data_IF_597964719026
#
_entry.id   IF_597964719026
#
_cell.length_a   1.000
_cell.length_b   1.000
_cell.length_c   1.000
_cell.angle_alpha   90.00
_cell.angle_beta   90.00
_cell.angle_gamma   90.00
#
_symmetry.space_group_name_H-M   'P 1'
#
loop_
_entity.id
_entity.type
_entity.pdbx_description
1 polymer ?
#
# COMPACT_ATOMS: atom_id res chain seq x y z
N UNK A 1 -55.06 -23.76 36.34
CA UNK A 1 -54.36 -22.27 37.23
C UNK A 1 -52.88 -22.45 36.88
N UNK A 2 -51.95 -23.45 37.02
CA UNK A 2 -50.49 -23.43 37.06
C UNK A 2 -50.07 -23.39 35.56
N UNK A 3 -51.32 -24.26 34.62
CA UNK A 3 -50.62 -24.15 33.06
C UNK A 3 -50.49 -22.51 32.57
N UNK A 4 -51.65 -21.99 32.87
CA UNK A 4 -51.83 -20.40 32.08
C UNK A 4 -50.13 -20.17 32.88
N UNK A 5 -50.30 -19.52 34.19
CA UNK A 5 -49.12 -18.73 34.85
C UNK A 5 -47.90 -19.24 33.75
N UNK A 6 -47.07 -20.89 33.26
CA UNK A 6 -46.14 -21.10 32.97
C UNK A 6 -46.12 -20.74 31.50
N UNK A 7 -47.31 -21.02 30.34
CA UNK A 7 -47.42 -20.11 29.47
C UNK A 7 -47.00 -18.84 29.12
N UNK A 8 -47.23 -18.08 30.18
CA UNK A 8 -47.26 -16.62 30.81
C UNK A 8 -45.69 -16.22 30.75
N UNK A 9 -45.13 -17.32 31.60
CA UNK A 9 -43.72 -16.76 31.69
C UNK A 9 -42.41 -17.53 30.45
N UNK A 10 -43.25 -18.59 30.11
CA UNK A 10 -42.54 -18.75 28.69
C UNK A 10 -42.49 -17.57 27.64
N UNK A 11 -43.67 -17.17 27.30
CA UNK A 11 -44.03 -15.88 26.44
C UNK A 11 -43.30 -14.89 26.84
N UNK A 12 -43.19 -14.39 27.97
CA UNK A 12 -42.14 -12.77 29.05
C UNK A 12 -41.02 -13.12 28.63
N UNK A 13 -40.51 -14.78 28.95
CA UNK A 13 -39.17 -15.08 28.37
C UNK A 13 -38.56 -15.02 27.02
N UNK A 14 -39.61 -15.50 26.25
CA UNK A 14 -39.06 -15.49 24.68
C UNK A 14 -39.45 -14.16 24.36
N UNK A 15 -39.99 -12.77 24.87
CA UNK A 15 -40.10 -11.58 24.22
C UNK A 15 -38.87 -10.81 25.12
N UNK A 16 -38.42 -10.98 26.07
CA UNK A 16 -36.70 -10.49 26.69
C UNK A 16 -35.96 -10.85 25.90
N UNK A 17 -35.95 -12.13 25.37
CA UNK A 17 -34.86 -12.66 24.92
C UNK A 17 -34.36 -12.21 23.27
N UNK A 18 -35.71 -12.15 22.85
CA UNK A 18 -35.78 -11.08 21.45
C UNK A 18 -35.35 -9.70 21.33
N UNK A 19 -35.35 -9.04 22.72
CA UNK A 19 -35.22 -7.72 23.17
C UNK A 19 -33.51 -7.79 23.38
N UNK A 20 -33.29 -8.54 24.15
CA UNK A 20 -31.98 -8.78 24.07
C UNK A 20 -30.80 -8.76 23.02
N UNK A 21 -31.54 -10.20 22.02
CA UNK A 21 -30.92 -10.38 20.79
C UNK A 21 -30.67 -9.01 19.97
N UNK A 22 -31.89 -8.14 19.79
CA UNK A 22 -31.84 -6.71 19.21
C UNK A 22 -30.89 -5.70 19.42
N UNK A 23 -30.32 -5.95 21.15
CA UNK A 23 -29.61 -4.99 21.47
C UNK A 23 -28.29 -4.65 20.87
N UNK A 24 -27.61 -5.93 20.11
CA UNK A 24 -26.46 -5.89 19.25
C UNK A 24 -25.70 -5.40 18.05
N UNK A 25 -25.61 -3.79 18.45
CA UNK A 25 -25.34 -3.46 17.31
C UNK A 25 -24.45 -3.91 16.52
N UNK A 26 -24.47 -4.60 15.28
CA UNK A 26 -23.15 -5.05 14.25
C UNK A 26 -22.68 -4.33 13.43
N UNK A 27 -21.09 -4.21 13.71
CA UNK A 27 -20.41 -3.73 12.70
C UNK A 27 -20.75 -3.30 11.04
N UNK A 28 -21.47 -2.32 9.98
CA UNK A 28 -21.68 -2.29 8.87
C UNK A 28 -20.26 -3.31 7.98
N UNK A 29 -20.62 -3.59 7.14
CA UNK A 29 -19.23 -4.60 6.08
C UNK A 29 -18.76 -3.73 5.42
N UNK A 30 -19.28 -1.87 5.37
CA UNK A 30 -18.17 -1.51 4.94
C UNK A 30 -17.88 -0.12 5.69
N UNK A 31 -18.28 0.09 6.81
CA UNK A 31 -17.91 0.51 8.02
C UNK A 31 -18.45 1.71 8.26
N UNK A 32 -19.57 2.01 7.82
CA UNK A 32 -20.72 2.88 7.58
C UNK A 32 -21.17 3.28 9.42
N UNK A 33 -21.37 3.92 9.78
CA UNK A 33 -22.30 4.28 11.23
C UNK A 33 -21.54 3.71 12.19
N UNK A 34 -19.93 3.53 12.23
CA UNK A 34 -18.90 3.21 13.54
C UNK A 34 -18.68 4.67 13.63
N UNK A 35 -18.90 6.10 13.63
CA UNK A 35 -19.03 7.19 14.00
C UNK A 35 -20.51 7.78 13.93
N UNK A 36 -20.82 8.16 14.67
CA UNK A 36 -21.98 8.89 15.61
C UNK A 36 -22.34 9.93 14.21
N UNK A 37 -20.74 11.07 14.57
CA UNK A 37 -21.27 12.55 13.96
C UNK A 37 -20.68 12.53 12.47
N UNK A 38 -19.98 11.70 12.57
CA UNK A 38 -18.90 11.52 10.89
C UNK A 38 -19.58 9.85 10.43
N UNK A 39 -20.94 9.26 10.43
CA UNK A 39 -21.30 8.17 9.88
C UNK A 39 -20.58 7.25 8.47
N UNK A 40 -19.28 7.88 7.74
CA UNK A 40 -18.86 7.83 6.52
C UNK A 40 -17.09 7.70 6.92
N UNK A 41 -17.08 8.10 8.45
CA UNK A 41 -15.60 8.19 8.40
C UNK A 41 -14.84 6.34 8.42
N UNK A 42 -13.98 6.38 7.66
CA UNK A 42 -13.45 5.21 7.93
C UNK A 42 -14.04 3.97 7.04
N UNK A 43 -15.15 4.74 6.53
CA UNK A 43 -15.93 3.52 5.60
C UNK A 43 -15.33 3.29 4.28
N UNK A 44 -15.59 2.26 3.42
CA UNK A 44 -15.01 2.28 2.06
C UNK A 44 -15.22 2.92 1.02
N UNK A 45 -14.00 3.29 0.45
CA UNK A 45 -13.73 4.32 -0.22
C UNK A 45 -13.73 5.73 0.09
N UNK A 46 -13.64 5.79 1.49
CA UNK A 46 -13.29 7.00 2.21
C UNK A 46 -11.75 7.58 1.55
N UNK A 47 -11.58 8.76 1.62
CA UNK A 47 -10.17 9.61 1.00
C UNK A 47 -9.36 9.33 2.49
N UNK A 48 -7.96 8.57 2.29
CA UNK A 48 -6.73 8.96 3.30
C UNK A 48 -6.76 10.37 3.71
N UNK A 49 -6.53 10.03 5.03
CA UNK A 49 -6.11 11.31 6.09
C UNK A 49 -4.82 11.58 5.49
N UNK A 50 -4.02 12.77 5.37
CA UNK A 50 -2.87 14.02 5.09
C UNK A 50 -2.32 14.48 6.64
N UNK A 51 -1.33 14.21 6.96
CA UNK A 51 -0.85 15.12 8.22
C UNK A 51 0.05 15.54 8.11
N UNK A 52 1.38 15.72 7.05
CA UNK A 52 2.36 16.56 7.08
C UNK A 52 2.13 17.77 5.94
N UNK A 53 1.40 17.95 5.05
CA UNK A 53 0.80 18.38 3.96
C UNK A 53 -0.91 18.45 3.67
N UNK A 54 -1.83 19.61 4.59
CA UNK A 54 -2.52 19.70 4.16
C UNK A 54 -3.04 19.88 2.14
N UNK A 55 -2.20 19.81 1.62
CA UNK A 55 -2.16 20.34 0.24
C UNK A 55 -1.56 18.69 -0.40
N UNK A 56 -1.39 18.09 -1.33
CA UNK A 56 -0.81 17.12 -2.33
C UNK A 56 0.30 17.93 -2.44
N UNK A 57 1.50 17.05 -2.23
CA UNK A 57 2.54 17.40 -3.18
C UNK A 57 3.05 17.25 -4.39
N UNK A 58 2.10 17.83 -4.99
CA UNK A 58 2.72 17.75 -6.86
C UNK A 58 2.79 18.77 -7.57
N UNK A 59 3.82 18.57 -8.65
CA UNK A 59 4.03 20.37 -9.26
C UNK A 59 2.85 20.83 -9.81
N UNK A 60 1.82 20.57 -9.81
CA UNK A 60 0.86 21.69 -10.28
C UNK A 60 -0.25 21.89 -9.18
N UNK A 61 0.24 21.38 -7.61
CA UNK A 61 -0.61 21.31 -6.84
C UNK A 61 -1.95 20.58 -6.70
N UNK A 62 -1.91 19.63 -7.74
CA UNK A 62 -3.24 18.85 -7.70
C UNK A 62 -3.13 17.23 -8.32
N UNK A 63 -2.23 17.37 -8.91
CA UNK A 63 -2.52 15.59 -9.73
C UNK A 63 -1.31 15.04 -10.32
N UNK A 64 -0.40 16.37 -10.95
CA UNK A 64 0.86 16.14 -11.71
C UNK A 64 2.05 15.35 -10.27
N UNK A 65 2.23 13.77 -10.61
CA UNK A 65 3.45 13.55 -10.36
C UNK A 65 5.15 14.94 -10.02
N UNK A 66 5.74 14.52 -8.86
CA UNK A 66 6.95 15.21 -8.85
C UNK A 66 7.78 14.57 -9.99
N UNK A 67 8.61 16.02 -10.05
CA UNK A 67 9.45 15.54 -11.52
C UNK A 67 10.55 15.00 -11.88
N UNK A 68 10.85 13.64 -12.49
CA UNK A 68 12.04 13.07 -13.03
C UNK A 68 12.41 13.06 -14.21
N UNK A 69 13.74 13.03 -14.36
CA UNK A 69 14.48 13.02 -15.57
C UNK A 69 13.83 12.47 -17.26
N UNK A 70 12.58 11.73 -16.58
CA UNK A 70 12.10 11.04 -17.67
C UNK A 70 10.32 11.13 -18.11
N UNK A 71 10.32 12.12 -17.29
CA UNK A 71 8.98 13.02 -17.42
C UNK A 71 8.42 13.57 -19.22
N UNK A 72 7.21 13.21 -19.84
CA UNK A 72 6.76 13.54 -21.04
C UNK A 72 7.63 12.97 -22.49
N UNK A 73 8.87 12.01 -21.37
CA UNK A 73 8.73 10.96 -22.81
C UNK A 73 8.41 9.84 -22.99
N UNK A 74 7.36 9.74 -24.36
CA UNK A 74 6.88 8.54 -25.01
C UNK A 74 7.50 6.92 -24.38
N UNK A 75 6.56 6.19 -23.63
CA UNK A 75 7.09 4.76 -23.28
C UNK A 75 7.49 4.21 -24.89
N UNK A 76 8.39 3.60 -24.56
CA UNK A 76 9.26 2.55 -25.93
C UNK A 76 10.50 3.83 -26.46
N UNK A 77 10.32 5.38 -26.54
CA UNK A 77 11.53 5.79 -26.31
C UNK A 77 13.03 5.82 -25.24
N UNK A 78 13.91 5.68 -26.22
CA UNK A 78 15.47 5.07 -25.32
C UNK A 78 15.25 6.69 -23.66
N UNK A 79 15.71 6.24 -22.88
CA UNK A 79 15.63 7.22 -22.10
C UNK A 79 17.43 7.44 -21.78
N UNK A 80 17.97 8.57 -22.00
CA UNK A 80 19.48 8.95 -22.29
C UNK A 80 19.64 9.79 -20.59
N UNK A 81 19.21 8.65 -19.40
CA UNK A 81 19.65 9.42 -18.54
C UNK A 81 19.80 8.20 -17.39
N UNK A 82 21.05 8.48 -16.84
CA UNK A 82 21.80 7.47 -15.45
C UNK A 82 21.88 8.08 -14.29
N UNK A 83 21.92 6.99 -13.48
CA UNK A 83 21.93 7.32 -11.81
C UNK A 83 22.96 8.20 -11.26
N UNK A 84 23.95 8.63 -11.52
CA UNK A 84 25.16 9.14 -12.04
C UNK A 84 25.39 10.49 -12.28
N UNK A 85 23.84 11.07 -13.12
CA UNK A 85 23.64 12.33 -13.80
C UNK A 85 23.59 13.37 -12.86
N UNK A 86 24.28 14.43 -13.09
CA UNK A 86 23.48 15.35 -11.85
C UNK A 86 22.27 16.31 -12.50
N UNK A 87 21.74 16.33 -11.37
CA UNK A 87 20.38 16.56 -11.52
C UNK A 87 20.01 18.08 -11.34
N UNK A 88 18.81 18.43 -11.83
CA UNK A 88 18.56 20.03 -11.88
C UNK A 88 18.11 20.44 -10.55
N UNK A 89 17.74 21.43 -10.02
CA UNK A 89 16.66 21.84 -9.07
C UNK A 89 15.70 21.53 -9.59
N UNK A 90 14.47 20.82 -7.85
CA UNK A 90 13.08 20.32 -8.13
C UNK A 90 12.92 19.16 -9.54
N UNK A 91 14.04 18.46 -9.60
CA UNK A 91 13.93 17.55 -10.22
C UNK A 91 14.47 15.99 -9.28
N UNK A 92 13.49 15.27 -9.64
CA UNK A 92 13.86 13.95 -8.58
C UNK A 92 14.63 13.08 -9.33
N UNK A 93 15.00 11.86 -8.80
CA UNK A 93 16.02 11.17 -8.99
C UNK A 93 14.96 9.88 -9.75
N UNK A 94 15.50 9.36 -10.53
CA UNK A 94 14.33 7.88 -11.40
C UNK A 94 14.36 7.22 -9.81
N UNK A 95 13.00 6.04 -9.56
CA UNK A 95 12.74 5.72 -8.82
C UNK A 95 13.95 4.42 -8.96
N UNK A 96 14.01 3.86 -10.29
CA UNK A 96 14.65 3.17 -10.02
C UNK A 96 16.37 3.13 -9.46
N UNK A 97 17.13 4.34 -10.11
CA UNK A 97 18.25 4.68 -9.45
C UNK A 97 17.64 5.09 -7.79
N UNK A 98 17.16 5.05 -7.47
CA UNK A 98 16.54 4.84 -5.96
C UNK A 98 17.42 3.84 -5.13
N UNK A 99 16.48 3.08 -5.76
CA UNK A 99 16.14 1.23 -6.03
C UNK A 99 17.91 0.68 -5.93
N UNK A 100 18.79 0.81 -7.08
CA UNK A 100 20.08 0.68 -7.65
C UNK A 100 20.49 0.83 -6.27
N UNK A 101 20.43 2.10 -5.97
CA UNK A 101 21.61 3.10 -4.24
C UNK A 101 20.86 2.25 -3.15
N UNK A 102 19.77 2.24 -2.84
CA UNK A 102 19.05 2.02 -1.60
C UNK A 102 18.91 0.67 -0.82
N UNK A 103 18.39 -0.59 -1.90
CA UNK A 103 17.68 -1.69 -1.71
C UNK A 103 18.47 -2.54 -2.35
N UNK A 104 20.04 -1.99 -3.10
CA UNK A 104 20.87 -3.25 -3.59
C UNK A 104 21.41 -4.15 -2.10
N UNK A 105 21.09 -5.46 -1.60
CA UNK A 105 21.63 -6.39 -1.32
C UNK A 105 23.06 -6.42 -1.51
N UNK A 106 23.90 -6.49 -1.67
CA UNK A 106 25.32 -6.68 -1.93
C UNK A 106 25.87 -8.03 -2.20
N UNK A 107 24.56 -8.98 -2.53
CA UNK A 107 24.87 -10.39 -2.30
C UNK A 107 24.79 -10.83 -3.48
N UNK A 108 25.68 -12.06 -3.81
CA UNK A 108 25.13 -12.92 -4.69
C UNK A 108 23.90 -13.51 -4.67
N UNK A 109 22.82 -13.79 -5.49
CA UNK A 109 21.93 -14.41 -4.85
C UNK A 109 21.86 -16.31 -4.57
N UNK A 110 23.16 -16.51 -4.69
CA UNK A 110 23.57 -17.88 -3.53
C UNK A 110 22.54 -17.35 -2.77
N UNK A 111 21.53 -17.90 -2.65
CA UNK A 111 21.23 -18.35 -1.26
C UNK A 111 22.04 -19.21 -0.68
N UNK A 112 23.05 -19.29 -0.02
CA UNK A 112 23.98 -20.05 1.02
C UNK A 112 23.01 -19.77 2.57
N UNK A 113 21.86 -20.53 2.96
CA UNK A 113 21.42 -20.12 3.92
C UNK A 113 22.02 -20.71 5.45
N UNK A 114 23.50 -21.22 4.98
CA UNK A 114 24.23 -20.48 6.07
C UNK A 114 24.96 -19.42 6.48
N UNK A 115 24.03 -18.90 7.31
CA UNK A 115 24.66 -17.50 8.35
C UNK A 115 25.08 -16.64 7.46
N UNK A 116 24.49 -15.70 7.03
CA UNK A 116 25.21 -14.34 7.36
C UNK A 116 24.59 -13.56 8.10
N UNK A 117 24.55 -13.54 9.60
CA UNK A 117 24.17 -12.75 10.79
C UNK A 117 23.39 -11.47 10.59
N UNK A 118 24.59 -10.64 9.46
CA UNK A 118 23.92 -9.21 8.66
C UNK A 118 22.15 -8.84 8.55
N UNK A 119 22.19 -10.17 7.66
CA UNK A 119 20.43 -9.88 7.00
C UNK A 119 19.22 -10.44 7.94
N UNK A 120 19.88 -10.96 9.12
CA UNK A 120 18.79 -11.39 10.05
C UNK A 120 18.27 -10.22 10.90
N UNK A 121 16.64 -10.50 10.98
CA UNK A 121 16.09 -9.22 11.72
C UNK A 121 16.78 -9.04 13.37
N UNK A 122 17.21 -8.36 13.66
CA UNK A 122 17.88 -7.30 14.40
C UNK A 122 17.10 -7.39 15.56
N UNK A 123 15.78 -7.62 15.15
CA UNK A 123 14.89 -8.02 16.47
C UNK A 123 14.58 -9.83 16.75
N UNK A 124 15.55 -10.34 16.17
CA UNK A 124 14.45 -11.71 16.05
C UNK A 124 13.10 -12.11 15.33
N UNK A 125 12.70 -11.20 14.53
CA UNK A 125 11.57 -11.50 13.90
C UNK A 125 10.96 -12.57 13.31
N UNK A 126 9.66 -13.22 13.79
CA UNK A 126 9.56 -14.73 12.40
C UNK A 126 9.23 -13.84 11.37
N UNK A 127 9.08 -14.98 10.31
CA UNK A 127 8.59 -14.58 8.98
C UNK A 127 6.88 -14.42 9.68
N UNK A 128 6.18 -15.04 10.22
CA UNK A 128 4.78 -15.39 10.41
C UNK A 128 4.50 -13.93 10.43
N UNK A 129 5.06 -12.94 11.81
CA UNK A 129 4.79 -11.45 11.81
C UNK A 129 4.66 -10.49 10.82
N UNK A 130 5.99 -10.88 9.85
CA UNK A 130 6.25 -10.03 8.47
C UNK A 130 4.88 -10.31 7.86
N UNK A 131 4.20 -11.66 7.55
CA UNK A 131 2.97 -11.91 6.58
C UNK A 131 1.98 -11.42 7.12
N UNK A 132 1.76 -11.58 8.90
CA UNK A 132 0.36 -11.12 9.27
C UNK A 132 0.33 -9.49 9.76
N UNK A 133 1.84 -8.90 9.27
CA UNK A 133 1.48 -7.71 9.36
C UNK A 133 0.83 -6.90 8.12
N UNK A 134 1.63 -7.90 7.26
CA UNK A 134 0.72 -7.72 5.25
C UNK A 134 -0.40 -7.89 5.54
N UNK A 135 -1.30 -8.92 5.95
CA UNK A 135 -2.30 -9.40 6.16
C UNK A 135 -3.06 -7.99 7.01
N UNK A 136 -2.72 -7.34 7.59
CA UNK A 136 -3.13 -6.26 8.51
C UNK A 136 -3.41 -5.25 7.38
N UNK A 137 -2.35 -5.23 6.47
CA UNK A 137 -2.40 -3.84 6.10
C UNK A 137 -3.74 -3.73 4.87
N UNK A 138 -3.78 -5.42 4.16
CA UNK A 138 -4.78 -5.58 3.13
C UNK A 138 -6.09 -5.26 3.67
N UNK A 139 -6.17 -5.80 5.44
CA UNK A 139 -7.64 -4.95 5.85
C UNK A 139 -7.78 -3.83 6.01
N UNK A 140 -6.76 -2.97 6.25
CA UNK A 140 -7.19 -1.62 6.44
C UNK A 140 -6.99 -0.38 5.64
N UNK A 141 -6.06 -0.98 4.50
CA UNK A 141 -5.99 -0.17 3.08
C UNK A 141 -5.77 -0.78 1.84
N UNK A 142 -6.31 0.10 1.10
CA UNK A 142 -6.25 -0.55 -0.43
C UNK A 142 -6.41 0.84 -1.08
N UNK A 143 -5.33 0.75 -2.59
CA UNK A 143 -5.40 2.06 -2.90
C UNK A 143 -5.89 1.59 -4.56
N UNK A 144 -6.65 2.37 -5.09
CA UNK A 144 -7.63 1.67 -6.74
C UNK A 144 -6.61 2.58 -7.46
N UNK A 145 -6.22 1.27 -8.68
CA UNK A 145 -5.57 1.61 -9.53
C UNK A 145 -5.63 2.38 -10.30
N UNK A 146 -5.42 3.79 -10.53
CA UNK A 146 -5.86 4.62 -11.63
C UNK A 146 -5.39 4.56 -13.26
N UNK A 147 -6.45 4.87 -14.27
CA UNK A 147 -6.20 4.51 -15.69
C UNK A 147 -4.96 5.22 -16.38
N UNK A 148 -4.40 6.37 -15.69
CA UNK A 148 -3.10 7.14 -16.14
C UNK A 148 -1.60 6.54 -15.78
N UNK A 149 -1.26 5.03 -16.59
CA UNK A 149 -0.19 4.95 -16.56
C UNK A 149 1.43 6.18 -16.27
N UNK A 150 2.05 5.53 -14.61
CA UNK A 150 3.41 6.57 -14.22
C UNK A 150 4.29 5.41 -14.86
N UNK A 151 4.67 5.38 -15.83
CA UNK A 151 5.85 4.22 -16.31
C UNK A 151 6.82 4.45 -15.10
N UNK A 152 7.94 3.73 -15.12
CA UNK A 152 9.29 3.66 -14.35
C UNK A 152 10.27 3.18 -15.28
N UNK A 153 11.00 4.41 -15.98
CA UNK A 153 11.70 3.71 -16.63
C UNK A 153 13.45 3.21 -16.25
N UNK A 154 13.77 2.33 -16.38
CA UNK A 154 15.19 1.94 -16.43
C UNK A 154 16.71 2.92 -16.87
N UNK A 155 17.42 3.39 -15.97
CA UNK A 155 18.67 4.41 -16.06
C UNK A 155 19.14 3.53 -17.03
N UNK A 156 20.22 4.47 -18.22
CA UNK A 156 21.37 3.64 -18.75
C UNK A 156 22.18 2.91 -18.45
N UNK A 157 23.06 3.23 -16.83
CA UNK A 157 23.32 2.33 -16.59
C UNK A 157 22.92 1.16 -15.43
N UNK A 158 21.24 0.93 -15.63
CA UNK A 158 21.39 -0.06 -14.87
C UNK A 158 21.41 -1.82 -15.56
N UNK A 159 22.43 -2.07 -14.31
CA UNK A 159 23.00 -3.51 -15.04
C UNK A 159 22.03 -4.69 -15.47
N UNK A 160 20.94 -4.94 -14.56
CA UNK A 160 19.59 -5.81 -14.55
C UNK A 160 18.60 -5.78 -15.97
N UNK A 161 18.55 -4.17 -16.72
CA UNK A 161 17.17 -3.73 -17.76
C UNK A 161 18.39 -3.17 -18.46
N UNK A 162 19.39 -2.59 -18.19
CA UNK A 162 20.62 -2.24 -19.70
C UNK A 162 21.27 -2.95 -19.52
N UNK A 163 21.47 -3.83 -19.65
CA UNK A 163 23.03 -4.65 -19.33
C UNK A 163 24.48 -4.49 -20.86
N UNK A 164 25.44 -4.31 -20.43
CA UNK A 164 26.36 -3.90 -21.04
C UNK A 164 26.59 -4.97 -22.84
N UNK A 165 25.97 -4.51 -23.70
CA UNK A 165 25.94 -5.09 -24.89
C UNK A 165 24.25 -5.66 -25.19
N UNK A 166 23.62 -5.08 -24.84
CA UNK A 166 21.68 -4.96 -25.15
C UNK A 166 21.62 -4.05 -25.68
N UNK A 167 20.30 -4.21 -26.57
CA UNK A 167 19.90 -3.08 -27.01
C UNK A 167 18.75 -2.54 -25.67
N UNK A 168 18.84 -1.12 -25.58
CA UNK A 168 17.80 -1.23 -24.31
C UNK A 168 16.57 -1.11 -23.85
N UNK A 169 16.35 -1.86 -22.92
CA UNK A 169 15.00 -1.85 -21.99
C UNK A 169 13.97 -0.96 -21.78
N UNK A 170 13.31 -0.26 -22.44
CA UNK A 170 12.35 1.41 -22.38
C UNK A 170 11.67 1.87 -21.38
N UNK A 171 11.14 -0.11 -20.67
CA UNK A 171 9.62 0.38 -19.74
C UNK A 171 9.50 -0.98 -18.76
N UNK A 172 9.71 -0.57 -17.69
CA UNK A 172 8.89 -1.35 -16.80
C UNK A 172 7.81 -1.59 -16.68
N UNK A 173 6.88 -2.67 -16.81
CA UNK A 173 5.46 -2.92 -16.27
C UNK A 173 5.45 -2.58 -15.06
N UNK A 174 5.13 -1.86 -14.17
CA UNK A 174 4.66 -2.05 -12.50
C UNK A 174 3.55 -3.67 -12.55
#
# INVERSE_FOLDING_TARGET
MTSFIQIYFAFLYLLLSCKFVSSIEYRSINGTGNNVLYPTAGATNDKYLRVDLPNANFVDGNRQPLKTPTDGILPGTAVNASCTDQLAADVYPLPRCVSNIVTRYGTNLIINDNKNPIYKSFRKTSHMITFFGQYISYDTSSAVEYPEPTYIYAPLDDANYNPPGSPPANIMTA
#
